data_IF_846231305154
#
_entry.id   IF_846231305154
#
_cell.length_a   1.000
_cell.length_b   1.000
_cell.length_c   1.000
_cell.angle_alpha   90.00
_cell.angle_beta   90.00
_cell.angle_gamma   90.00
#
_symmetry.space_group_name_H-M   'P 1'
#
loop_
_entity.id
_entity.type
_entity.pdbx_description
1 polymer ?
#
# COMPACT_ATOMS: atom_id res chain seq x y z
N UNK A 1 -18.07 13.22 15.64
CA UNK A 1 -17.65 12.36 14.55
C UNK A 1 -16.01 12.77 14.18
N UNK A 2 -15.35 12.11 14.72
CA UNK A 2 -13.64 11.96 14.34
C UNK A 2 -13.19 10.97 14.41
N UNK A 3 -13.12 9.95 13.03
CA UNK A 3 -12.15 8.87 13.41
C UNK A 3 -10.98 8.73 14.25
N UNK A 4 -10.51 7.55 14.50
CA UNK A 4 -9.17 7.79 15.32
C UNK A 4 -9.06 6.35 14.14
N UNK A 5 -7.74 6.76 13.54
CA UNK A 5 -7.35 5.21 12.70
C UNK A 5 -6.17 5.31 13.12
N UNK A 6 -6.01 4.00 13.80
CA UNK A 6 -5.39 3.24 14.28
C UNK A 6 -4.44 2.54 13.57
N UNK A 7 -3.20 3.41 13.76
CA UNK A 7 -1.77 2.97 12.50
C UNK A 7 -1.63 2.08 12.11
N UNK A 8 -2.29 1.02 11.67
CA UNK A 8 -1.93 0.30 10.68
C UNK A 8 -1.92 0.34 9.32
N UNK A 9 -1.35 1.40 8.89
CA UNK A 9 -0.72 1.65 7.15
C UNK A 9 0.45 1.67 7.66
N UNK A 10 1.05 2.09 8.56
CA UNK A 10 2.80 2.28 8.41
C UNK A 10 3.57 1.14 8.46
N UNK A 11 2.90 0.05 9.33
CA UNK A 11 3.49 -1.17 9.07
C UNK A 11 3.43 -1.71 7.70
N UNK A 12 2.10 -1.16 6.77
CA UNK A 12 1.94 -1.91 5.83
C UNK A 12 2.43 -1.09 4.64
N UNK A 13 2.46 0.19 4.94
CA UNK A 13 3.53 1.19 3.94
C UNK A 13 4.95 0.61 3.72
N UNK A 14 5.35 0.26 4.80
CA UNK A 14 7.04 -0.20 4.94
C UNK A 14 7.06 -1.48 4.00
N UNK A 15 6.01 -2.45 4.06
CA UNK A 15 5.96 -3.66 3.59
C UNK A 15 5.42 -3.80 2.01
N UNK A 16 4.58 -2.66 1.81
CA UNK A 16 4.46 -2.37 0.24
C UNK A 16 5.58 -1.61 -0.34
N UNK A 17 6.57 -0.62 0.39
CA UNK A 17 7.52 -0.38 -0.07
C UNK A 17 8.68 -1.67 -0.67
N UNK A 18 9.10 -2.19 0.13
CA UNK A 18 9.31 -3.50 0.18
C UNK A 18 9.28 -4.06 -1.24
N UNK A 19 7.86 -4.80 -1.03
CA UNK A 19 7.72 -5.36 -2.21
C UNK A 19 8.16 -4.59 -3.65
N UNK A 20 7.70 -2.88 -3.92
CA UNK A 20 8.20 -2.15 -4.92
C UNK A 20 9.39 -2.35 -5.12
N UNK A 21 10.26 -2.26 -4.54
CA UNK A 21 11.49 -2.32 -4.43
C UNK A 21 11.92 -3.93 -5.03
N UNK A 22 11.16 -4.49 -4.37
CA UNK A 22 11.51 -6.23 -4.89
C UNK A 22 11.19 -6.15 -6.60
N UNK A 23 9.90 -5.88 -6.99
CA UNK A 23 9.29 -5.93 -7.92
C UNK A 23 9.83 -5.10 -8.73
N UNK A 24 10.90 -3.90 -8.73
CA UNK A 24 11.80 -3.27 -9.42
C UNK A 24 13.41 -4.03 -9.72
N UNK A 25 13.59 -4.51 -8.41
CA UNK A 25 14.73 -5.39 -8.74
C UNK A 25 14.58 -6.76 -9.30
N UNK A 26 13.67 -7.23 -9.65
CA UNK A 26 13.04 -8.10 -10.52
C UNK A 26 13.16 -8.03 -12.07
N UNK A 27 12.16 -6.20 -12.17
CA UNK A 27 12.11 -5.64 -13.62
C UNK A 27 13.24 -5.61 -14.37
N UNK A 28 14.39 -4.81 -13.52
CA UNK A 28 15.89 -4.91 -13.90
C UNK A 28 16.52 -6.29 -14.64
N UNK A 29 16.36 -7.20 -13.46
CA UNK A 29 16.98 -8.31 -13.73
C UNK A 29 16.34 -8.94 -14.41
N UNK A 30 15.10 -9.25 -15.23
CA UNK A 30 15.00 -9.83 -16.27
C UNK A 30 15.13 -9.38 -17.16
N UNK A 31 14.88 -8.09 -17.21
CA UNK A 31 15.04 -6.93 -18.57
C UNK A 31 16.58 -6.76 -19.16
N UNK A 32 17.27 -7.37 -18.13
CA UNK A 32 18.76 -7.09 -18.31
C UNK A 32 19.45 -8.50 -19.59
N UNK A 33 18.67 -9.48 -18.63
CA UNK A 33 18.49 -10.75 -19.43
C UNK A 33 18.12 -11.21 -20.42
N UNK A 34 16.71 -10.33 -20.96
CA UNK A 34 16.31 -10.66 -21.76
C UNK A 34 16.84 -10.17 -22.85
N UNK A 35 17.84 -8.51 -22.83
CA UNK A 35 18.81 -7.64 -23.47
C UNK A 35 19.69 -8.28 -23.95
N UNK A 36 20.19 -9.18 -23.04
CA UNK A 36 21.20 -10.28 -23.05
C UNK A 36 21.22 -11.09 -24.12
N UNK A 37 19.81 -11.79 -23.83
CA UNK A 37 19.61 -12.80 -24.77
C UNK A 37 19.38 -12.75 -26.27
N UNK A 38 18.94 -11.36 -26.18
CA UNK A 38 18.62 -10.79 -27.52
C UNK A 38 19.05 -10.21 -28.13
N UNK A 39 20.33 -9.90 -27.38
CA UNK A 39 21.01 -8.95 -28.32
C UNK A 39 21.57 -9.09 -29.74
N UNK A 40 21.75 -8.29 -30.44
CA UNK A 40 22.11 -8.45 -31.73
C UNK A 40 23.64 -8.48 -32.28
N UNK A 41 23.91 -9.12 -33.32
CA UNK A 41 25.01 -9.13 -33.04
C UNK A 41 25.46 -8.33 -34.59
N UNK A 42 27.31 -7.59 -33.68
CA UNK A 42 27.18 -6.48 -34.98
C UNK A 42 28.77 -6.76 -35.31
N UNK A 43 28.53 -6.35 -36.53
CA UNK A 43 29.75 -7.24 -37.32
C UNK A 43 31.49 -6.37 -36.65
N UNK A 44 32.34 -6.63 -36.43
CA UNK A 44 33.10 -5.82 -36.05
C UNK A 44 34.06 -5.49 -37.16
N UNK A 45 33.80 -6.01 -38.05
CA UNK A 45 35.01 -5.52 -39.05
C UNK A 45 34.24 -5.74 -40.78
N UNK A 46 33.63 -4.58 -41.20
CA UNK A 46 33.05 -4.23 -42.29
C UNK A 46 32.89 -5.13 -43.55
N UNK A 47 33.86 -6.03 -43.57
CA UNK A 47 34.40 -7.26 -44.68
C UNK A 47 34.08 -8.14 -44.44
N UNK A 48 33.83 -8.67 -43.10
CA UNK A 48 33.29 -9.96 -42.67
C UNK A 48 31.65 -9.91 -41.92
N UNK A 49 30.52 -10.48 -43.16
CA UNK A 49 29.42 -10.31 -42.74
C UNK A 49 29.06 -11.38 -41.69
N UNK A 50 28.29 -11.04 -40.83
CA UNK A 50 27.48 -12.21 -39.57
C UNK A 50 26.84 -13.33 -40.38
N UNK A 51 27.57 -14.60 -40.13
CA UNK A 51 26.62 -15.49 -41.29
C UNK A 51 25.42 -15.88 -40.74
N UNK A 52 24.99 -15.77 -39.30
CA UNK A 52 24.07 -17.05 -38.46
C UNK A 52 22.59 -15.39 -39.03
N UNK A 53 22.65 -14.79 -39.07
CA UNK A 53 20.93 -14.22 -39.50
C UNK A 53 21.01 -13.24 -40.31
N UNK A 54 20.04 -13.33 -41.17
CA UNK A 54 19.60 -12.76 -42.33
C UNK A 54 19.34 -11.25 -42.01
N UNK A 55 20.01 -10.12 -43.32
CA UNK A 55 19.43 -8.55 -42.91
C UNK A 55 17.82 -8.36 -42.06
N UNK A 56 16.76 -9.47 -42.74
CA UNK A 56 15.33 -8.69 -42.19
C UNK A 56 15.17 -9.43 -40.83
N UNK A 57 16.01 -10.67 -40.19
CA UNK A 57 15.93 -11.16 -38.85
C UNK A 57 17.15 -10.00 -37.92
N UNK A 58 17.51 -9.51 -38.13
CA UNK A 58 18.60 -8.49 -37.53
C UNK A 58 17.45 -7.30 -37.35
N UNK A 59 17.00 -6.85 -38.73
CA UNK A 59 15.70 -5.23 -38.29
C UNK A 59 14.48 -6.21 -37.43
N UNK A 60 13.86 -6.97 -37.94
CA UNK A 60 12.83 -7.77 -36.98
C UNK A 60 13.14 -7.68 -35.20
N UNK A 61 14.08 -8.47 -34.90
CA UNK A 61 14.78 -8.53 -33.58
C UNK A 61 15.54 -7.22 -32.88
N UNK A 62 16.01 -6.16 -34.20
CA UNK A 62 16.13 -4.52 -33.47
C UNK A 62 14.89 -4.04 -33.16
N UNK A 63 13.90 -4.06 -33.97
CA UNK A 63 12.10 -3.49 -33.88
C UNK A 63 11.78 -3.90 -32.63
N UNK A 64 11.80 -5.23 -32.35
CA UNK A 64 11.23 -6.29 -31.12
C UNK A 64 11.89 -5.60 -29.82
N UNK A 65 13.58 -5.58 -29.97
CA UNK A 65 14.23 -5.25 -28.93
C UNK A 65 13.62 -3.76 -28.64
N UNK A 66 13.94 -2.61 -29.50
CA UNK A 66 13.28 -1.70 -29.32
C UNK A 66 11.94 -0.93 -28.68
N UNK A 67 11.13 -1.75 -29.28
CA UNK A 67 9.87 -1.80 -28.24
C UNK A 67 9.92 -2.51 -26.65
N UNK A 68 10.71 -3.75 -26.50
CA UNK A 68 10.94 -4.18 -25.21
C UNK A 68 11.39 -3.28 -24.66
N UNK A 69 12.59 -2.25 -25.14
CA UNK A 69 13.47 -1.68 -24.31
C UNK A 69 11.97 -0.09 -23.62
N UNK A 70 11.36 0.31 -24.85
CA UNK A 70 10.40 1.56 -24.49
C UNK A 70 9.58 1.01 -23.17
N UNK A 71 9.29 -0.30 -23.23
CA UNK A 71 8.07 -0.53 -22.09
C UNK A 71 9.10 -1.11 -21.08
N UNK A 72 9.86 -1.54 -20.98
CA UNK A 72 10.49 -1.72 -19.67
C UNK A 72 11.06 -0.56 -19.06
N UNK A 73 11.35 0.51 -19.89
CA UNK A 73 11.97 1.95 -19.54
C UNK A 73 10.78 2.58 -18.71
N UNK A 74 9.91 2.50 -19.34
CA UNK A 74 8.40 3.05 -18.89
C UNK A 74 7.80 2.62 -17.70
N UNK A 75 7.76 0.94 -17.16
CA UNK A 75 7.56 0.35 -16.47
C UNK A 75 8.57 0.71 -15.07
N UNK A 76 9.67 0.80 -15.39
CA UNK A 76 10.59 1.05 -14.79
C UNK A 76 10.54 2.47 -14.49
N UNK A 77 10.30 3.15 -14.79
CA UNK A 77 9.86 4.98 -14.53
C UNK A 77 8.63 4.77 -13.45
N UNK A 78 7.82 4.00 -14.13
CA UNK A 78 5.92 4.61 -13.18
C UNK A 78 6.85 3.88 -11.75
N UNK A 79 7.45 2.23 -11.75
CA UNK A 79 7.59 1.53 -10.44
C UNK A 79 8.57 2.66 -9.87
N UNK A 80 9.44 3.57 -9.88
CA UNK A 80 10.55 4.08 -9.42
C UNK A 80 9.54 5.60 -8.83
N UNK A 81 8.75 6.05 -9.78
CA UNK A 81 8.06 7.19 -9.42
C UNK A 81 6.93 6.92 -8.22
N UNK A 82 6.07 5.66 -8.21
CA UNK A 82 5.44 4.67 -7.34
C UNK A 82 6.79 4.61 -5.98
N UNK A 83 7.35 4.53 -5.76
CA UNK A 83 8.32 3.89 -4.43
C UNK A 83 8.60 5.68 -3.93
N UNK A 84 9.19 6.11 -5.01
CA UNK A 84 9.18 7.95 -4.11
C UNK A 84 7.53 8.09 -3.38
N UNK A 85 6.44 7.74 -4.19
CA UNK A 85 5.27 8.44 -3.42
C UNK A 85 4.85 7.90 -2.15
N UNK A 86 5.35 6.84 -1.92
CA UNK A 86 5.20 5.94 -1.25
C UNK A 86 6.54 6.47 0.67
N UNK A 87 7.51 6.71 -0.23
CA UNK A 87 8.61 6.79 0.46
C UNK A 87 8.13 8.25 1.59
N UNK A 88 7.23 9.13 0.38
CA UNK A 88 6.69 10.16 1.26
C UNK A 88 5.58 10.24 2.06
N UNK A 89 4.93 9.38 1.61
CA UNK A 89 3.54 8.79 2.73
C UNK A 89 3.94 8.09 4.02
N UNK A 90 5.41 7.93 4.02
CA UNK A 90 5.56 7.26 5.48
C UNK A 90 5.62 8.32 5.88
N UNK A 91 4.87 8.06 7.38
CA UNK A 91 4.95 9.60 8.24
C UNK A 91 6.19 9.41 8.98
N UNK A 92 6.98 10.67 9.09
CA UNK A 92 8.32 10.66 9.73
C UNK A 92 8.35 10.98 10.81
N UNK A 93 8.83 9.57 11.73
CA UNK A 93 9.23 9.39 12.67
C UNK A 93 10.02 10.27 13.48
N UNK A 94 9.94 11.42 13.81
CA UNK A 94 10.87 12.48 14.18
C UNK A 94 11.10 12.41 15.37
N UNK A 95 10.45 11.20 15.95
CA UNK A 95 10.58 11.43 17.93
C UNK A 95 11.43 10.11 18.15
N UNK A 96 12.11 10.60 19.39
CA UNK A 96 13.43 9.52 19.77
C UNK A 96 11.89 8.65 20.43
N UNK A 97 12.00 6.95 20.38
CA UNK A 97 11.35 5.73 21.31
C UNK A 97 10.88 6.43 22.59
N UNK A 98 11.29 7.03 23.46
CA UNK A 98 11.15 6.98 24.48
C UNK A 98 9.49 8.33 24.63
N UNK A 99 9.58 9.43 23.23
CA UNK A 99 8.88 10.20 23.11
C UNK A 99 7.61 9.63 22.55
N UNK A 100 7.89 8.36 21.37
CA UNK A 100 6.79 7.67 21.05
C UNK A 100 6.11 7.07 22.23
N UNK A 101 6.77 6.53 23.11
CA UNK A 101 5.78 5.62 24.42
C UNK A 101 5.22 6.75 24.98
N UNK A 102 5.75 8.05 25.64
CA UNK A 102 4.85 9.10 25.96
C UNK A 102 3.92 9.20 25.43
N UNK A 103 3.51 9.31 23.81
CA UNK A 103 2.69 9.71 23.18
C UNK A 103 1.42 8.28 23.23
N UNK A 104 2.15 7.02 23.50
CA UNK A 104 1.28 5.75 23.46
C UNK A 104 0.26 5.81 24.71
N UNK A 105 1.25 6.06 25.56
CA UNK A 105 0.48 6.18 27.17
C UNK A 105 -0.34 7.14 26.97
N UNK A 106 -0.36 8.60 26.52
CA UNK A 106 -1.14 9.37 26.38
C UNK A 106 -3.08 9.23 25.77
N UNK A 107 -2.40 8.50 24.42
CA UNK A 107 -3.44 7.82 24.14
C UNK A 107 -4.58 6.96 24.27
N UNK A 108 -3.45 5.83 25.17
CA UNK A 108 -3.93 5.06 25.97
C UNK A 108 -5.43 5.60 27.13
N UNK A 109 -4.84 6.23 28.13
CA UNK A 109 -5.45 7.18 28.51
C UNK A 109 -6.44 7.87 28.23
N UNK A 110 -6.07 8.40 27.07
CA UNK A 110 -7.66 8.91 26.69
C UNK A 110 -8.86 8.24 25.79
N UNK A 111 -8.34 6.99 25.55
CA UNK A 111 -8.82 5.89 24.66
C UNK A 111 -9.71 4.88 26.50
N UNK A 112 -9.56 4.90 27.01
CA UNK A 112 -9.79 4.45 28.40
C UNK A 112 -10.93 5.42 29.32
N UNK A 113 -10.57 6.79 29.13
CA UNK A 113 -11.49 7.85 29.60
C UNK A 113 -12.89 7.90 28.27
N UNK A 114 -12.19 7.84 26.89
CA UNK A 114 -13.59 7.70 25.82
C UNK A 114 -14.59 6.57 26.37
N UNK A 115 -13.76 5.11 26.55
CA UNK A 115 -14.57 4.12 26.82
C UNK A 115 -15.66 3.95 28.34
N UNK A 116 -14.94 4.81 29.67
CA UNK A 116 -15.56 4.95 30.83
C UNK A 116 -16.85 5.47 30.55
N UNK A 117 -16.86 6.70 29.29
CA UNK A 117 -17.94 7.71 29.24
C UNK A 117 -18.94 6.83 27.90
N UNK A 118 -18.45 6.13 27.54
CA UNK A 118 -19.14 5.17 26.43
C UNK A 118 -19.63 4.17 26.85
N UNK A 119 -19.70 3.53 28.43
CA UNK A 119 -19.80 2.55 29.10
C UNK A 119 -21.10 3.21 29.80
N UNK A 120 -21.04 4.65 30.96
CA UNK A 120 -22.15 5.69 31.42
C UNK A 120 -22.77 5.75 30.54
N UNK A 121 -23.23 5.99 28.92
CA UNK A 121 -23.86 6.21 27.93
C UNK A 121 -24.70 5.34 27.59
N UNK A 122 -24.35 3.76 27.86
CA UNK A 122 -24.67 2.64 27.61
C UNK A 122 -25.61 2.44 28.91
N UNK A 123 -25.41 2.48 30.30
CA UNK A 123 -26.08 2.51 30.85
C UNK A 123 -26.92 3.18 30.81
N UNK A 124 -27.19 4.66 31.01
CA UNK A 124 -28.09 5.32 30.93
C UNK A 124 -28.98 5.06 29.44
N UNK A 125 -28.52 4.80 29.26
CA UNK A 125 -29.66 4.55 27.64
C UNK A 125 -30.56 3.05 28.07
N UNK A 126 -29.45 1.95 28.44
CA UNK A 126 -30.43 0.82 29.04
C UNK A 126 -31.64 1.10 29.95
N UNK A 127 -31.22 1.88 31.13
CA UNK A 127 -31.77 2.18 32.50
C UNK A 127 -32.99 2.78 31.69
N UNK A 128 -33.02 3.91 30.58
CA UNK A 128 -34.45 4.72 29.74
C UNK A 128 -35.01 3.64 29.22
N UNK A 129 -34.65 3.11 28.35
CA UNK A 129 -35.31 1.74 27.44
C UNK A 129 -35.92 1.05 28.49
N UNK A 130 -35.47 0.57 29.50
CA UNK A 130 -36.37 -0.26 30.91
C UNK A 130 -37.69 0.49 31.10
N UNK A 131 -37.60 1.80 31.87
CA UNK A 131 -38.41 2.47 31.54
C UNK A 131 -39.53 3.28 30.92
N UNK A 132 -39.18 3.19 29.47
CA UNK A 132 -39.89 3.15 28.52
C UNK A 132 -40.55 1.86 28.28
N UNK A 133 -39.64 0.44 28.61
CA UNK A 133 -40.71 -0.61 28.39
C UNK A 133 -41.71 -0.83 29.56
N UNK A 134 -41.18 -0.48 30.54
CA UNK A 134 -42.37 -0.70 31.88
C UNK A 134 -43.65 0.47 31.57
N UNK A 135 -43.45 1.13 31.65
CA UNK A 135 -44.20 2.43 30.75
C UNK A 135 -45.24 1.89 29.96
N UNK A 136 -44.99 1.37 28.70
CA UNK A 136 -46.26 0.79 28.06
C UNK A 136 -46.47 -0.62 28.01
N UNK A 137 -45.54 -1.17 29.56
CA UNK A 137 -46.71 -2.33 29.58
C UNK A 137 -47.79 -1.80 30.84
N UNK A 138 -47.06 -0.86 31.51
CA UNK A 138 -48.29 -0.49 32.46
C UNK A 138 -49.52 0.34 31.74
N UNK A 139 -48.85 0.92 30.31
CA UNK A 139 -50.35 1.50 29.84
C UNK A 139 -51.36 0.36 29.45
N UNK A 140 -50.44 -0.81 28.60
CA UNK A 140 -51.20 -2.08 27.84
C UNK A 140 -52.18 -2.71 29.30
N UNK A 141 -51.64 -3.11 30.73
CA UNK A 141 -52.15 -3.72 31.85
C UNK A 141 -53.38 -2.96 32.26
N UNK A 142 -53.25 -1.28 32.14
CA UNK A 142 -54.37 -0.11 32.11
C UNK A 142 -55.84 -0.41 31.42
N UNK A 143 -55.21 -0.08 29.90
CA UNK A 143 -56.14 -0.45 28.90
C UNK A 143 -56.75 -1.37 28.53
N UNK A 144 -56.44 -2.64 29.84
CA UNK A 144 -57.27 -4.22 29.31
C UNK A 144 -58.18 -4.17 30.60
N UNK A 145 -58.69 -3.28 31.42
CA UNK A 145 -59.81 -2.93 32.38
C UNK A 145 -61.00 -2.28 31.82
#
# INVERSE_FOLDING_TARGET
MNEAPINTTDQDLITQLQNVLMGLSQMMFTGVGVLQRDANLIPVNPNIPVTEWTPQQVSERNESNQTFINDITNDITRTSLEMENLIESIPKITCNEDKQIEILEKIEEESKAAGDKLETIINEAETLLDDIRSSLRYIMETSNK
#
